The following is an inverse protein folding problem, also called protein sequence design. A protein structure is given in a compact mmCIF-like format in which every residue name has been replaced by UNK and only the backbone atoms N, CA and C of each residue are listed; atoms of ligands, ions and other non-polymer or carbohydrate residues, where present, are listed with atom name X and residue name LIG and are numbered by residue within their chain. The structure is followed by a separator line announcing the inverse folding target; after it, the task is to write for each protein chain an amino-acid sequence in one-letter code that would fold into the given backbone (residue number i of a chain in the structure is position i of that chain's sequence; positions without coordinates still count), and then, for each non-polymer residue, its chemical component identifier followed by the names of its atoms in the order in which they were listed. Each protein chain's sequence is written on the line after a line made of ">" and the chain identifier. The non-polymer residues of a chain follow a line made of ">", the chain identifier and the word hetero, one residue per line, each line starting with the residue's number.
data_IF_426045890972
#
_entry.id   IF_426045890972
#
_cell.length_a   1.000
_cell.length_b   1.000
_cell.length_c   1.000
_cell.angle_alpha   90.00
_cell.angle_beta   90.00
_cell.angle_gamma   90.00
#
_symmetry.space_group_name_H-M   'P 1'
#
loop_
_entity.id
_entity.type
_entity.pdbx_description
1 polymer ?
#
# COMPACT_ATOMS: atom_id res chain seq x y z
N UNK A 1 -5.93 31.64 -19.62
CA UNK A 1 -6.12 30.85 -19.02
C UNK A 1 -5.75 30.75 -17.30
N UNK A 2 -6.36 30.60 -16.89
CA UNK A 2 -5.98 30.60 -15.01
C UNK A 2 -5.89 29.23 -14.21
N UNK A 3 -5.73 28.41 -14.85
CA UNK A 3 -5.71 27.16 -14.36
C UNK A 3 -4.16 26.64 -14.37
N UNK A 4 -3.31 26.81 -15.09
CA UNK A 4 -2.06 26.39 -15.54
C UNK A 4 -0.75 27.06 -14.55
N UNK A 5 -1.54 27.82 -13.52
CA UNK A 5 -0.48 29.22 -12.93
C UNK A 5 -0.43 28.22 -11.59
N UNK A 6 -1.79 27.80 -10.78
CA UNK A 6 -1.87 27.53 -9.71
C UNK A 6 -1.06 26.00 -9.68
N UNK A 7 -1.00 24.98 -10.56
CA UNK A 7 -0.75 23.68 -10.45
C UNK A 7 0.78 23.75 -10.90
N UNK A 8 1.23 24.64 -11.33
CA UNK A 8 2.90 25.28 -11.77
C UNK A 8 3.29 25.10 -9.96
N UNK A 9 2.78 26.33 -9.17
CA UNK A 9 3.12 26.33 -7.67
C UNK A 9 2.79 25.13 -6.97
N UNK A 10 2.05 24.81 -6.61
CA UNK A 10 1.64 23.98 -5.99
C UNK A 10 2.67 22.45 -6.17
N UNK A 11 3.32 22.42 -7.46
CA UNK A 11 3.98 21.70 -8.11
C UNK A 11 5.33 21.47 -7.50
N UNK A 12 5.41 22.61 -6.96
CA UNK A 12 7.07 23.12 -6.64
C UNK A 12 6.94 23.14 -5.70
N UNK A 13 5.92 23.64 -4.82
CA UNK A 13 5.58 22.96 -3.15
C UNK A 13 6.11 22.07 -2.68
N UNK A 14 5.07 21.34 -3.15
CA UNK A 14 5.70 19.21 -3.23
C UNK A 14 6.63 19.27 -3.79
N UNK A 15 7.63 19.72 -4.76
CA UNK A 15 8.89 19.39 -4.67
C UNK A 15 9.74 19.96 -3.86
N UNK A 16 9.59 20.88 -2.96
CA UNK A 16 10.25 22.01 -2.17
C UNK A 16 9.98 20.97 -0.49
N UNK A 17 9.24 20.54 -0.61
CA UNK A 17 8.97 19.61 0.82
C UNK A 17 9.24 18.28 0.79
N UNK A 18 9.11 17.68 0.12
CA UNK A 18 9.48 15.85 -0.83
C UNK A 18 10.71 16.06 -0.61
N UNK A 19 11.58 16.88 -1.44
CA UNK A 19 13.25 17.28 -1.01
C UNK A 19 13.97 17.19 0.42
N UNK A 20 12.91 18.09 0.72
CA UNK A 20 13.08 18.50 2.46
C UNK A 20 13.48 17.18 3.41
N UNK A 21 12.15 16.35 2.64
CA UNK A 21 12.22 14.81 3.64
C UNK A 21 13.34 13.97 3.59
N UNK A 22 14.51 14.29 2.43
CA UNK A 22 15.85 14.15 2.59
C UNK A 22 17.04 13.87 3.92
N UNK A 23 16.32 14.89 5.25
CA UNK A 23 16.82 15.00 6.29
C UNK A 23 16.44 14.05 7.55
N UNK A 24 15.21 13.31 6.96
CA UNK A 24 15.07 12.25 7.91
C UNK A 24 15.14 10.74 7.31
N UNK A 25 15.66 10.40 8.29
CA UNK A 25 16.40 8.82 8.67
C UNK A 25 15.83 7.84 8.99
N UNK A 26 15.32 7.02 7.59
CA UNK A 26 14.03 6.27 7.45
C UNK A 26 14.74 5.02 9.04
N UNK A 27 13.45 4.54 9.53
CA UNK A 27 14.17 2.90 10.40
C UNK A 27 14.39 1.56 9.56
N UNK A 28 15.04 1.07 10.05
CA UNK A 28 14.65 -0.23 9.07
C UNK A 28 13.56 -1.23 9.64
N UNK A 29 12.70 -1.10 8.79
CA UNK A 29 11.35 -1.75 8.63
C UNK A 29 10.76 -1.43 6.51
N UNK A 30 9.72 -1.13 7.17
CA UNK A 30 8.85 -0.55 5.69
C UNK A 30 9.30 0.87 5.47
N UNK A 31 9.81 1.27 6.65
CA UNK A 31 10.13 3.11 6.15
C UNK A 31 11.37 3.50 5.27
N UNK A 32 11.97 2.56 4.97
CA UNK A 32 13.11 3.07 3.54
C UNK A 32 12.20 2.82 1.95
N UNK A 33 11.04 2.06 1.97
CA UNK A 33 10.33 2.28 0.83
C UNK A 33 9.56 3.94 0.65
N UNK A 34 9.82 4.71 2.20
CA UNK A 34 8.84 5.44 1.39
C UNK A 34 9.86 6.84 1.32
N UNK A 35 11.35 6.61 1.38
CA UNK A 35 11.99 7.31 0.75
C UNK A 35 12.31 7.02 -0.61
N UNK A 36 12.41 5.76 -0.82
CA UNK A 36 11.82 5.37 -2.58
C UNK A 36 11.66 5.98 -3.44
N UNK A 37 10.15 6.14 -2.66
CA UNK A 37 8.63 6.54 -3.18
C UNK A 37 9.26 7.95 -3.36
N UNK A 38 9.15 9.09 -2.19
CA UNK A 38 9.27 10.23 -2.77
C UNK A 38 10.81 10.47 -3.54
N UNK A 39 11.76 9.91 -3.71
CA UNK A 39 12.84 10.03 -4.87
C UNK A 39 12.01 9.60 -6.34
N UNK A 40 11.22 8.76 -6.02
CA UNK A 40 10.57 8.15 -7.40
C UNK A 40 9.57 9.55 -7.73
N UNK A 41 8.65 9.90 -6.80
CA UNK A 41 8.03 11.15 -7.28
C UNK A 41 8.28 12.09 -7.68
N UNK A 42 9.73 12.73 -7.37
CA UNK A 42 10.31 13.70 -7.54
C UNK A 42 11.08 13.23 -9.14
N UNK A 43 11.36 12.25 -9.33
CA UNK A 43 11.87 11.79 -10.50
C UNK A 43 10.87 12.59 -11.47
N UNK A 44 9.67 11.46 -11.39
CA UNK A 44 8.21 11.33 -11.98
C UNK A 44 7.45 13.04 -12.27
N UNK A 45 8.37 13.98 -11.15
CA UNK A 45 7.69 15.34 -11.42
C UNK A 45 9.28 16.13 -12.42
N UNK A 46 10.04 15.46 -12.72
CA UNK A 46 10.89 16.19 -13.33
C UNK A 46 12.06 16.93 -12.80
N UNK A 47 12.22 16.75 -11.31
CA UNK A 47 13.14 17.52 -10.14
C UNK A 47 13.94 16.91 -9.84
N UNK A 48 15.06 16.61 -9.74
CA UNK A 48 16.93 16.42 -9.01
C UNK A 48 16.19 15.42 -8.04
N UNK A 49 16.32 13.95 -8.47
CA UNK A 49 15.68 13.02 -7.39
C UNK A 49 17.37 12.47 -6.94
N UNK A 50 17.59 11.32 -5.76
CA UNK A 50 18.87 10.77 -5.29
C UNK A 50 18.25 9.13 -5.81
N UNK A 51 18.63 8.92 -7.24
CA UNK A 51 18.72 7.02 -7.51
C UNK A 51 19.33 6.30 -6.24
N UNK A 52 20.54 6.36 -5.99
CA UNK A 52 21.06 5.89 -4.44
C UNK A 52 20.49 5.94 -3.53
N UNK A 53 19.17 6.90 -2.91
CA UNK A 53 17.97 6.77 -1.91
C UNK A 53 17.09 5.06 -2.21
N UNK A 54 16.51 5.80 -3.62
CA UNK A 54 16.24 4.36 -3.76
C UNK A 54 16.32 3.17 -4.29
N UNK A 55 17.92 2.78 -4.90
CA UNK A 55 18.69 1.72 -4.88
C UNK A 55 18.87 1.35 -3.47
N UNK A 56 19.29 1.67 -2.72
CA UNK A 56 19.81 1.48 -1.61
C UNK A 56 18.27 0.86 -0.79
N UNK A 57 16.97 1.59 -0.25
CA UNK A 57 15.83 1.40 -0.20
C UNK A 57 15.65 -0.04 -0.79
N UNK A 58 15.57 -0.10 -1.87
CA UNK A 58 15.40 -1.52 -2.36
C UNK A 58 16.09 -2.50 -1.98
N UNK A 59 16.93 -2.23 -2.12
CA UNK A 59 18.46 -3.45 -1.38
C UNK A 59 17.87 -3.82 -0.45
N UNK A 60 17.45 -3.08 0.74
CA UNK A 60 17.33 -3.22 2.12
C UNK A 60 15.91 -4.30 2.28
N UNK A 61 14.68 -3.68 1.22
CA UNK A 61 13.70 -4.16 1.62
C UNK A 61 14.10 -5.90 0.58
N UNK A 62 14.66 -6.32 -0.15
CA UNK A 62 14.71 -7.18 -0.79
C UNK A 62 15.94 -8.00 0.12
N UNK A 63 16.62 -7.76 1.35
CA UNK A 63 17.19 -8.44 2.44
C UNK A 63 15.72 -9.03 3.03
N UNK A 64 14.97 -9.00 3.34
CA UNK A 64 14.05 -9.44 4.12
C UNK A 64 12.96 -10.26 3.23
N UNK A 65 13.24 -10.21 1.92
CA UNK A 65 12.48 -11.50 1.04
C UNK A 65 12.37 -12.58 2.08
N UNK A 66 11.03 -13.31 2.73
CA UNK A 66 11.13 -14.65 2.74
C UNK A 66 10.83 -15.67 1.89
N UNK A 67 10.52 -15.46 0.88
CA UNK A 67 9.81 -16.62 -0.15
C UNK A 67 8.25 -16.36 -0.18
N UNK A 68 7.74 -17.30 -1.26
CA UNK A 68 6.44 -17.04 -1.67
C UNK A 68 4.99 -15.64 -1.70
N UNK A 69 6.23 -14.58 -2.23
CA UNK A 69 5.25 -13.15 -2.05
C UNK A 69 5.52 -12.30 -0.32
N UNK A 70 5.84 -13.05 0.35
CA UNK A 70 6.40 -12.70 1.47
C UNK A 70 7.31 -11.54 1.67
N UNK A 71 7.03 -10.56 2.55
CA UNK A 71 8.57 -9.34 3.07
C UNK A 71 8.24 -9.71 4.06
N UNK A 72 9.39 -9.88 5.46
CA UNK A 72 9.40 -9.28 6.62
C UNK A 72 9.76 -8.09 6.81
N UNK A 73 8.61 -7.14 7.98
CA UNK A 73 8.94 -5.66 8.23
C UNK A 73 10.36 -5.30 8.83
N UNK A 74 11.11 -5.56 8.24
CA UNK A 74 12.26 -5.51 8.94
C UNK A 74 13.17 -6.34 9.33
N UNK A 75 14.43 -6.40 9.87
CA UNK A 75 15.66 -7.21 10.33
C UNK A 75 15.22 -8.67 11.60
N UNK A 76 14.06 -7.90 12.03
CA UNK A 76 13.38 -8.96 13.00
C UNK A 76 12.39 -9.92 12.49
N UNK A 77 12.62 -11.06 11.99
CA UNK A 77 11.01 -11.46 11.74
C UNK A 77 9.55 -11.01 11.79
N UNK A 78 9.16 -10.16 11.27
CA UNK A 78 7.37 -9.77 11.67
C UNK A 78 6.52 -10.30 10.63
N UNK A 79 5.08 -10.51 10.37
CA UNK A 79 4.27 -10.83 9.70
C UNK A 79 2.87 -10.56 9.97
N UNK A 80 2.82 -9.32 8.86
CA UNK A 80 1.81 -8.46 9.51
C UNK A 80 1.09 -7.96 7.91
N UNK A 81 0.02 -7.49 8.05
CA UNK A 81 -0.28 -6.83 6.33
C UNK A 81 0.37 -5.27 5.99
N UNK A 82 1.87 -5.21 6.54
CA UNK A 82 2.46 -3.98 5.90
C UNK A 82 3.00 -4.32 4.58
N UNK A 83 2.90 -5.87 3.75
CA UNK A 83 2.96 -6.62 2.87
C UNK A 83 1.88 -5.45 2.08
N UNK A 84 0.83 -5.61 2.35
CA UNK A 84 -0.19 -4.98 1.67
C UNK A 84 -0.77 -3.47 1.88
N UNK A 85 0.10 -2.84 2.67
CA UNK A 85 -0.14 -1.64 2.85
C UNK A 85 0.60 -1.04 2.08
N UNK A 86 2.11 -1.31 2.33
CA UNK A 86 2.97 -0.01 2.09
C UNK A 86 4.30 -1.18 1.12
N UNK A 87 4.39 -2.51 1.43
CA UNK A 87 5.50 -3.32 0.70
C UNK A 87 5.58 -3.36 -0.66
N UNK A 88 4.66 -4.15 -1.17
CA UNK A 88 4.24 -4.64 -2.60
C UNK A 88 3.60 -3.06 -3.14
N UNK A 89 2.75 -2.54 -2.87
CA UNK A 89 2.41 -1.29 -3.47
C UNK A 89 3.41 -0.45 -3.76
N UNK A 90 4.13 0.09 -2.85
CA UNK A 90 5.44 1.06 -3.42
C UNK A 90 6.60 0.45 -3.90
N UNK A 91 6.81 -0.83 -3.95
CA UNK A 91 7.48 -1.53 -4.23
C UNK A 91 7.29 -1.51 -6.17
N UNK A 92 6.05 -2.13 -6.55
CA UNK A 92 5.63 -1.78 -7.82
C UNK A 92 5.71 -0.19 -8.56
N UNK A 93 5.60 0.62 -7.68
CA UNK A 93 5.87 1.99 -8.27
C UNK A 93 6.98 2.20 -7.77
N UNK A 94 7.61 2.26 -7.51
CA UNK A 94 8.95 2.64 -7.21
C UNK A 94 9.46 1.88 -8.93
N UNK A 95 9.67 0.75 -8.97
CA UNK A 95 10.23 -0.53 -9.62
C UNK A 95 9.65 0.32 -11.22
N UNK A 96 8.32 0.24 -11.37
CA UNK A 96 8.14 0.90 -12.54
C UNK A 96 8.54 2.31 -13.02
N UNK A 97 8.70 3.12 -12.04
CA UNK A 97 9.10 4.54 -12.66
C UNK A 97 11.05 4.35 -13.09
N UNK A 98 11.42 3.14 -11.94
CA UNK A 98 13.03 2.95 -12.43
C UNK A 98 12.93 2.47 -13.92
N UNK A 99 12.20 1.28 -14.32
CA UNK A 99 11.83 0.68 -15.36
C UNK A 99 11.60 1.60 -16.91
N UNK A 100 10.46 2.53 -16.83
CA UNK A 100 10.07 3.85 -17.45
C UNK A 100 11.28 4.83 -17.78
N UNK A 101 12.21 5.12 -16.97
CA UNK A 101 13.21 5.74 -17.10
C UNK A 101 15.02 5.40 -17.34
N UNK A 102 14.96 3.78 -17.57
CA UNK A 102 16.04 2.72 -18.09
C UNK A 102 16.59 2.73 -16.93
N UNK A 103 16.56 2.99 -15.67
CA UNK A 103 17.16 2.64 -14.69
C UNK A 103 17.37 1.05 -13.82
N UNK A 104 18.10 0.36 -13.65
CA UNK A 104 18.54 -0.60 -13.34
C UNK A 104 17.92 -0.88 -11.76
N UNK A 105 17.55 -1.98 -11.60
CA UNK A 105 17.65 -2.14 -10.13
C UNK A 105 17.58 -3.41 -9.89
N UNK A 106 18.08 -3.62 -8.77
CA UNK A 106 18.59 -4.71 -8.07
C UNK A 106 17.63 -5.98 -8.27
N UNK A 107 16.24 -5.65 -7.95
CA UNK A 107 15.09 -6.21 -8.27
C UNK A 107 14.12 -6.15 -9.55
N UNK A 108 14.41 -7.34 -10.28
CA UNK A 108 13.46 -6.78 -11.53
C UNK A 108 11.85 -6.49 -11.64
N UNK A 109 11.77 -5.75 -12.03
CA UNK A 109 10.08 -5.40 -11.87
C UNK A 109 9.17 -6.40 -12.35
N UNK A 110 9.46 -7.31 -13.29
CA UNK A 110 8.51 -8.00 -13.60
C UNK A 110 8.17 -9.52 -12.81
N UNK A 111 9.47 -9.28 -11.80
CA UNK A 111 10.07 -10.34 -10.55
C UNK A 111 9.35 -10.04 -8.92
N UNK A 112 9.21 -8.54 -9.45
CA UNK A 112 8.15 -8.09 -8.12
C UNK A 112 6.45 -8.45 -8.51
N UNK A 113 6.31 -8.12 -9.42
CA UNK A 113 4.65 -9.01 -9.91
C UNK A 113 4.36 -9.90 -9.97
N UNK A 114 5.50 -10.69 -10.13
CA UNK A 114 5.27 -12.27 -9.97
C UNK A 114 4.90 -12.74 -7.90
N UNK A 115 5.76 -11.96 -7.58
CA UNK A 115 5.70 -11.78 -5.81
C UNK A 115 4.26 -11.19 -5.29
N UNK A 116 4.04 -10.12 -6.02
CA UNK A 116 3.14 -9.65 -5.86
C UNK A 116 1.60 -10.03 -6.28
N UNK A 117 1.75 -10.84 -7.14
CA UNK A 117 0.00 -11.53 -7.73
C UNK A 117 0.32 -12.89 -6.82
N UNK A 118 1.34 -13.41 -6.54
CA UNK A 118 1.39 -14.50 -5.18
C UNK A 118 1.10 -14.23 -4.05
N UNK A 119 1.32 -13.22 -3.44
CA UNK A 119 0.62 -12.40 -2.50
C UNK A 119 -0.44 -11.93 -2.33
N UNK A 120 -1.15 -11.72 -3.42
CA UNK A 120 -2.82 -11.35 -3.43
C UNK A 120 -3.06 -12.76 -3.09
N UNK A 121 -2.91 -13.84 -4.15
CA UNK A 121 -3.74 -14.74 -4.29
C UNK A 121 -3.95 -15.40 -2.77
N UNK A 122 -2.74 -15.72 -2.19
CA UNK A 122 -2.99 -16.13 -0.72
C UNK A 122 -3.84 -15.30 0.21
N UNK A 123 -3.68 -13.77 -0.13
CA UNK A 123 -4.48 -12.83 0.38
C UNK A 123 -6.36 -13.39 0.36
N UNK A 124 -6.67 -13.67 -0.78
CA UNK A 124 -8.25 -13.81 -0.91
C UNK A 124 -8.34 -15.40 -0.42
N UNK A 125 -7.30 -16.24 -0.06
CA UNK A 125 -7.79 -17.36 0.67
C UNK A 125 -8.00 -17.25 1.90
N UNK A 126 -7.45 -16.07 2.50
CA UNK A 126 -7.70 -15.41 3.77
C UNK A 126 -8.60 -14.96 4.22
N UNK A 127 -9.63 -14.73 3.44
CA UNK A 127 -10.83 -14.01 3.05
C UNK A 127 -12.07 -15.05 3.30
N UNK A 128 -12.78 -15.16 4.87
CA UNK A 128 -14.15 -16.43 5.08
C UNK A 128 -15.32 -15.61 4.09
N UNK A 129 -16.19 -17.32 3.65
CA UNK A 129 -17.82 -16.82 3.74
C UNK A 129 -17.69 -15.41 4.29
N UNK A 130 -18.05 -15.65 5.53
CA UNK A 130 -18.88 -14.99 6.34
C UNK A 130 -18.03 -13.23 5.91
N UNK A 131 -16.90 -12.97 5.39
CA UNK A 131 -16.14 -11.36 5.27
C UNK A 131 -15.13 -11.28 6.86
N UNK A 132 -14.66 -12.26 7.21
CA UNK A 132 -13.73 -12.20 8.16
C UNK A 132 -12.31 -12.51 7.69
N UNK A 133 -11.35 -12.04 8.20
CA UNK A 133 -10.13 -12.66 7.91
C UNK A 133 -9.34 -12.62 9.20
N UNK A 134 -8.30 -13.49 9.03
CA UNK A 134 -6.95 -13.74 10.57
C UNK A 134 -6.45 -12.01 11.04
N UNK A 135 -6.53 -11.50 12.37
CA UNK A 135 -5.76 -10.74 12.88
C UNK A 135 -4.11 -10.93 13.12
N UNK A 136 -3.60 -10.21 11.90
CA UNK A 136 -1.89 -10.63 12.03
C UNK A 136 -1.31 -9.19 12.18
N UNK A 137 -0.26 -9.50 12.58
CA UNK A 137 0.53 -8.06 12.95
C UNK A 137 0.08 -6.82 13.93
N UNK A 138 -0.02 -5.70 13.45
CA UNK A 138 -0.13 -4.23 13.90
C UNK A 138 -0.86 -3.97 13.05
N UNK A 139 -1.26 -1.91 13.02
CA UNK A 139 -1.68 -1.06 12.69
C UNK A 139 -3.40 -1.97 12.23
N UNK A 140 -3.85 -2.66 12.81
CA UNK A 140 -5.48 -3.51 12.63
C UNK A 140 -6.23 -2.27 12.17
N UNK A 141 -6.33 -0.84 12.68
CA UNK A 141 -7.09 0.23 12.61
C UNK A 141 -7.27 0.18 11.08
N UNK A 142 -6.35 0.23 10.35
CA UNK A 142 -6.49 0.09 9.07
C UNK A 142 -7.42 -0.82 8.37
N UNK A 143 -7.78 -1.72 8.87
CA UNK A 143 -9.38 -2.81 8.95
C UNK A 143 -9.22 -3.31 7.49
N UNK A 144 -10.24 -3.61 6.56
CA UNK A 144 -9.87 -3.66 5.20
C UNK A 144 -8.53 -2.79 4.03
N UNK A 145 -8.18 -2.13 4.61
CA UNK A 145 -6.96 -1.75 3.73
C UNK A 145 -5.85 -3.30 3.69
N UNK A 146 -5.84 -4.10 4.73
CA UNK A 146 -5.04 -4.94 4.72
C UNK A 146 -5.14 -6.07 3.53
N UNK A 147 -6.21 -5.80 2.82
CA UNK A 147 -6.17 -6.27 1.41
C UNK A 147 -6.17 -5.35 -0.05
N UNK A 148 -5.07 -3.89 0.11
CA UNK A 148 -4.56 -3.27 -0.66
C UNK A 148 -4.05 -3.48 -1.89
N UNK A 149 -3.21 -4.67 -1.64
CA UNK A 149 -2.51 -5.47 -2.80
C UNK A 149 -3.37 -6.33 -3.63
N UNK A 150 -4.27 -7.36 -3.08
CA UNK A 150 -5.13 -7.79 -3.69
C UNK A 150 -6.23 -6.95 -4.84
N UNK A 151 -6.55 -5.93 -4.12
CA UNK A 151 -7.33 -4.88 -4.65
C UNK A 151 -6.89 -4.39 -6.29
N UNK A 152 -5.15 -4.00 -6.12
CA UNK A 152 -4.32 -3.07 -6.88
C UNK A 152 -3.66 -4.49 -7.64
N UNK A 153 -3.41 -5.48 -7.39
CA UNK A 153 -3.86 -6.56 -8.18
C UNK A 153 -4.11 -6.84 -9.33
N UNK A 154 -5.62 -6.92 -9.01
CA UNK A 154 -7.24 -7.07 -9.72
C UNK A 154 -7.13 -6.08 -10.38
N UNK A 155 -6.67 -4.71 -9.96
CA UNK A 155 -6.95 -3.10 -11.39
C UNK A 155 -5.68 -3.06 -12.21
N UNK A 156 -4.63 -3.85 -11.61
CA UNK A 156 -3.65 -4.05 -12.67
C UNK A 156 -3.52 -5.24 -13.55
N UNK A 157 -4.94 -5.91 -13.33
CA UNK A 157 -4.58 -7.28 -14.15
C UNK A 157 -4.09 -8.65 -14.10
N UNK A 158 -3.28 -8.33 -13.01
CA UNK A 158 -2.49 -9.82 -12.38
C UNK A 158 -2.57 -10.54 -11.98
N UNK A 159 -4.31 -11.09 -11.35
CA UNK A 159 -4.86 -11.94 -11.19
C UNK A 159 -4.49 -13.32 -11.69
N UNK A 160 -3.70 -14.42 -10.58
CA UNK A 160 -3.14 -15.93 -11.16
C UNK A 160 -4.62 -16.33 -11.93
N UNK A 161 -4.57 -17.13 -12.68
CA UNK A 161 -5.75 -17.83 -13.94
C UNK A 161 -7.07 -18.38 -12.75
N UNK A 162 -6.25 -19.14 -11.50
CA UNK A 162 -6.99 -19.60 -10.68
C UNK A 162 -7.86 -18.88 -9.24
N UNK A 163 -7.89 -17.33 -9.55
CA UNK A 163 -8.18 -16.32 -9.13
C UNK A 163 -9.19 -15.44 -9.69
N UNK A 164 -10.77 -15.47 -9.80
CA UNK A 164 -11.27 -14.83 -10.57
C UNK A 164 -11.66 -13.36 -10.23
N UNK A 165 -11.75 -12.48 -11.06
CA UNK A 165 -12.21 -11.08 -10.95
C UNK A 165 -13.46 -10.97 -10.03
N UNK A 166 -14.45 -12.11 -9.98
CA UNK A 166 -16.13 -11.87 -9.40
C UNK A 166 -15.41 -12.25 -8.14
N UNK A 167 -14.73 -13.34 -7.56
CA UNK A 167 -14.28 -13.89 -6.25
C UNK A 167 -13.79 -12.67 -5.51
N UNK A 168 -12.40 -11.68 -6.31
CA UNK A 168 -12.32 -10.87 -5.27
C UNK A 168 -13.11 -10.00 -5.07
N UNK A 169 -13.63 -9.54 -6.46
CA UNK A 169 -15.04 -8.70 -6.10
C UNK A 169 -15.89 -8.92 -4.96
N UNK A 170 -16.42 -9.85 -4.75
CA UNK A 170 -16.73 -10.64 -3.67
C UNK A 170 -16.75 -10.70 -2.22
N UNK A 171 -15.25 -11.05 -2.12
CA UNK A 171 -14.65 -11.35 -1.31
C UNK A 171 -14.15 -9.87 -0.52
N UNK A 172 -13.62 -8.63 -1.57
CA UNK A 172 -13.55 -7.49 -1.20
C UNK A 172 -15.40 -6.96 -0.45
N UNK A 173 -16.31 -6.85 -1.25
CA UNK A 173 -17.10 -5.88 -0.74
C UNK A 173 -17.56 -6.94 0.88
N UNK A 174 -17.73 -8.48 0.76
CA UNK A 174 -17.92 -8.77 2.37
C UNK A 174 -17.18 -8.29 3.41
N UNK A 175 -16.02 -8.05 3.00
CA UNK A 175 -15.17 -7.82 4.47
C UNK A 175 -14.95 -6.16 4.56
N UNK A 176 -15.83 -5.33 3.44
CA UNK A 176 -16.08 -3.68 3.86
C UNK A 176 -17.29 -4.19 4.35
N UNK A 177 -18.09 -4.06 3.76
CA UNK A 177 -19.67 -4.45 4.22
C UNK A 177 -19.57 -4.52 5.92
N UNK A 178 -18.82 -6.00 5.77
CA UNK A 178 -18.89 -6.08 7.63
C UNK A 178 -18.09 -4.97 8.34
N UNK A 179 -16.93 -4.88 7.80
CA UNK A 179 -16.30 -3.83 8.92
C UNK A 179 -17.15 -2.37 8.76
N UNK A 180 -17.76 -2.18 7.40
CA UNK A 180 -18.28 -0.83 7.53
C UNK A 180 -19.37 -0.38 8.38
N UNK A 181 -20.38 -1.84 8.52
CA UNK A 181 -21.41 -2.12 8.96
C UNK A 181 -21.47 -2.29 10.56
N UNK A 182 -19.98 -2.68 11.21
CA UNK A 182 -19.84 -2.84 12.62
C UNK A 182 -20.33 -1.39 13.34
N UNK A 183 -21.05 -1.55 14.49
CA UNK A 183 -21.59 -0.74 15.83
C UNK A 183 -20.75 0.08 15.80
N UNK A 184 -20.21 1.64 15.19
CA UNK A 184 -19.73 2.14 16.14
C UNK A 184 -18.55 2.32 15.37
N UNK A 185 -18.28 1.98 14.41
CA UNK A 185 -17.27 2.16 13.62
C UNK A 185 -17.49 3.80 12.74
N UNK A 186 -18.49 4.43 12.97
CA UNK A 186 -18.65 5.80 12.50
C UNK A 186 -18.78 6.52 13.86
N UNK A 187 -18.49 7.56 13.93
CA UNK A 187 -19.12 8.47 14.70
C UNK A 187 -20.61 9.07 14.25
N UNK A 188 -21.35 10.04 15.03
CA UNK A 188 -22.41 10.48 14.48
C UNK A 188 -22.54 11.06 13.58
N UNK A 189 -20.60 12.15 13.12
CA UNK A 189 -20.94 12.85 12.56
C UNK A 189 -20.63 12.15 10.90
N UNK A 190 -20.23 10.85 11.17
CA UNK A 190 -19.99 10.28 10.05
C UNK A 190 -18.29 10.33 9.75
N UNK A 191 -17.11 10.20 11.02
CA UNK A 191 -15.85 9.63 10.68
C UNK A 191 -15.71 8.25 11.43
N UNK A 192 -14.68 7.84 10.55
CA UNK A 192 -14.39 6.83 10.94
C UNK A 192 -13.48 6.89 12.43
N UNK A 193 -13.78 6.14 13.15
CA UNK A 193 -13.28 5.76 14.90
C UNK A 193 -12.02 4.84 14.79
N UNK A 194 -11.34 4.60 15.65
CA UNK A 194 -9.98 3.57 16.01
C UNK A 194 -10.73 2.50 16.02
N UNK A 195 -10.25 1.73 15.18
CA UNK A 195 -10.99 -0.28 15.73
C UNK A 195 -10.77 -0.56 14.14
N UNK A 196 -10.79 -2.02 14.15
CA UNK A 196 -10.90 -3.44 13.56
C UNK A 196 -12.43 -3.45 12.92
N UNK A 197 -13.35 -3.69 14.07
CA UNK A 197 -14.77 -3.62 14.24
C UNK A 197 -15.49 -3.39 14.84
N UNK A 198 -16.16 -1.93 14.58
CA UNK A 198 -16.34 -0.83 15.15
C UNK A 198 -15.42 0.33 16.28
N UNK A 199 -16.04 0.23 17.58
CA UNK A 199 -14.99 1.63 18.15
C UNK A 199 -14.34 0.73 19.12
N UNK A 200 -13.20 0.68 19.06
CA UNK A 200 -11.51 -0.35 19.41
C UNK A 200 -10.34 0.95 19.76
N UNK A 201 -10.73 1.70 20.98
CA UNK A 201 -9.76 2.38 21.04
C UNK A 201 -8.06 2.12 21.48
N UNK A 202 -8.41 0.69 21.98
CA UNK A 202 -7.12 -0.07 22.72
C UNK A 202 -6.44 -0.81 21.75
N UNK A 203 -7.05 -0.81 20.43
CA UNK A 203 -6.05 -1.48 19.21
C UNK A 203 -5.33 -0.49 18.56
N UNK A 204 -5.30 0.57 18.92
CA UNK A 204 -4.58 2.08 18.39
C UNK A 204 -2.95 1.57 18.62
N UNK A 205 -2.12 1.80 18.16
CA UNK A 205 -0.60 2.07 18.03
C UNK A 205 -0.66 3.77 18.10
N UNK A 206 0.35 3.65 19.32
CA UNK A 206 0.50 5.17 19.41
C UNK A 206 0.57 6.20 18.18
N UNK A 207 1.24 5.09 17.37
CA UNK A 207 1.15 6.67 15.53
C UNK A 207 -0.03 6.64 15.35
N UNK A 208 -1.37 5.72 15.64
CA UNK A 208 -2.53 5.57 14.70
C UNK A 208 -3.52 6.79 15.04
N UNK A 209 -3.85 7.68 14.40
CA UNK A 209 -4.78 9.36 14.47
C UNK A 209 -5.92 8.54 13.56
N UNK A 210 -6.90 9.52 14.07
CA UNK A 210 -8.55 9.65 13.09
C UNK A 210 -7.64 9.99 11.72
N UNK A 211 -6.95 10.81 11.11
CA UNK A 211 -6.90 10.92 9.79
C UNK A 211 -6.25 9.20 9.19
N UNK A 212 -5.08 8.76 9.74
CA UNK A 212 -4.48 7.17 9.58
C UNK A 212 -5.90 6.50 9.09
N UNK A 213 -6.55 6.30 9.64
CA UNK A 213 -7.68 5.47 9.59
C UNK A 213 -8.33 4.82 8.03
N UNK A 214 -7.55 6.19 7.11
CA UNK A 214 -8.24 6.14 5.66
C UNK A 214 -7.33 5.77 4.74
N UNK A 215 -6.57 4.94 5.09
CA UNK A 215 -5.37 4.22 4.65
C UNK A 215 -6.53 3.28 4.09
N UNK A 216 -7.35 2.39 4.80
CA UNK A 216 -8.15 1.13 4.48
C UNK A 216 -9.19 2.13 3.19
N UNK A 217 -9.07 3.15 2.54
CA UNK A 217 -9.66 3.44 0.99
C UNK A 217 -8.50 3.16 -0.03
N UNK A 218 -7.34 2.63 0.19
CA UNK A 218 -6.87 1.96 -0.40
C UNK A 218 -7.19 1.28 -1.52
N UNK A 219 -7.37 0.36 -1.04
CA UNK A 219 -8.69 -0.66 -1.08
C UNK A 219 -9.81 -0.69 -2.29
N UNK A 220 -10.43 0.95 -2.63
CA UNK A 220 -11.55 1.08 -3.48
C UNK A 220 -10.49 1.31 -4.86
N UNK A 221 -9.11 1.27 -5.55
CA UNK A 221 -8.90 1.55 -6.57
C UNK A 221 -9.19 0.57 -7.55
N UNK A 222 -9.24 -0.81 -7.39
CA UNK A 222 -10.64 -1.78 -8.34
C UNK A 222 -11.69 -0.82 -9.02
N UNK A 223 -11.94 0.09 -7.63
CA UNK A 223 -13.38 0.93 -8.53
C UNK A 223 -12.42 2.05 -9.91
N UNK A 224 -11.80 2.20 -10.12
CA UNK A 224 -11.11 2.59 -11.28
C UNK A 224 -11.31 1.50 -12.54
N UNK A 225 -11.61 0.47 -12.13
CA UNK A 225 -11.90 -0.63 -13.80
C UNK A 225 -12.86 -0.53 -14.29
N UNK A 226 -13.13 -0.50 -15.36
CA UNK A 226 -14.27 -0.82 -16.50
C UNK A 226 -15.49 -1.60 -15.91
N UNK A 227 -16.70 -1.01 -15.49
CA UNK A 227 -17.74 -1.89 -15.43
C UNK A 227 -17.80 -2.80 -16.24
N UNK A 228 -17.44 -3.31 -17.04
CA UNK A 228 -17.39 -4.46 -17.58
C UNK A 228 -16.33 -5.54 -17.19
N UNK A 229 -15.67 -4.69 -16.40
CA UNK A 229 -14.20 -5.66 -15.69
C UNK A 229 -14.48 -6.84 -14.52
#
# INVERSE_FOLDING_TARGET
>A
MPYGCHWSITKQRYIAEFTDLRRVDPSYSNWPLFSATVESFLRKAGAPSDTYRISSSLRKIEEWYVGDGWYSDGPRFAFDYYNSFVIHPMMVEVLEIMKKNGIESSIPYDLELERYARYAEQQERLISPEGTFPIVGRSLAYRFGAFHALSDVAYRKLLPERVKPAQVRSALSAIINRQVNAPGTFNPEGWLRVGFAGYQPHIGETYISTGSLYLCTAVFIALGLPESD
#
